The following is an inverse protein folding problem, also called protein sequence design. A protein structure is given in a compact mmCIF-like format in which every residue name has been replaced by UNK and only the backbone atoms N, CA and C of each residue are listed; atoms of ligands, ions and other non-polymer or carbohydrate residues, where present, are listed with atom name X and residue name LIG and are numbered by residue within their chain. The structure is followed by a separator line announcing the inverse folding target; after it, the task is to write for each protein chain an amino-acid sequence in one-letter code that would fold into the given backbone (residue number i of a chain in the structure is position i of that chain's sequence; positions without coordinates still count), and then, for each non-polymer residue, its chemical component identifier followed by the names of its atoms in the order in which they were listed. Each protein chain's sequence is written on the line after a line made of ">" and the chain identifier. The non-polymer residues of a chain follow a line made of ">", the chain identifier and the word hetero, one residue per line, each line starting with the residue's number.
data_IF_324212275901
#
_entry.id   IF_324212275901
#
_cell.length_a   1.000
_cell.length_b   1.000
_cell.length_c   1.000
_cell.angle_alpha   90.00
_cell.angle_beta   90.00
_cell.angle_gamma   90.00
#
_symmetry.space_group_name_H-M   'P 1'
#
loop_
_entity.id
_entity.type
_entity.pdbx_description
1 polymer ?
#
# COMPACT_ATOMS: atom_id res chain seq x y z
N UNK A 1 -21.75 -26.84 10.05
CA UNK A 1 -21.62 -26.79 11.22
C UNK A 1 -21.71 -25.54 12.00
N UNK A 2 -22.63 -24.90 12.76
CA UNK A 2 -22.88 -23.76 13.55
C UNK A 2 -22.15 -23.51 14.15
N UNK A 3 -21.09 -22.44 14.30
CA UNK A 3 -20.11 -21.98 15.03
C UNK A 3 -20.93 -20.70 15.98
N UNK A 4 -21.75 -20.52 16.37
CA UNK A 4 -22.87 -19.88 17.03
C UNK A 4 -22.51 -20.03 18.73
N UNK A 5 -22.00 -21.41 19.44
CA UNK A 5 -22.16 -21.58 20.29
C UNK A 5 -20.77 -21.69 21.52
N UNK A 6 -19.23 -21.14 20.65
CA UNK A 6 -18.44 -21.30 21.52
C UNK A 6 -18.14 -19.90 22.21
N UNK A 7 -18.65 -19.76 23.60
CA UNK A 7 -18.92 -18.74 24.22
C UNK A 7 -17.18 -18.37 24.94
N UNK A 8 -16.46 -17.35 24.35
CA UNK A 8 -15.55 -16.46 24.15
C UNK A 8 -15.39 -16.10 25.36
N UNK A 9 -15.53 -15.98 26.34
CA UNK A 9 -15.46 -16.20 28.11
C UNK A 9 -14.24 -15.80 28.61
N UNK A 10 -12.76 -15.25 27.72
CA UNK A 10 -11.99 -15.11 28.37
C UNK A 10 -11.91 -13.55 27.89
N UNK A 11 -12.07 -12.18 28.72
CA UNK A 11 -11.66 -10.72 28.32
C UNK A 11 -10.44 -11.27 27.53
N UNK A 12 -10.31 -10.57 26.43
CA UNK A 12 -9.29 -10.68 25.25
C UNK A 12 -8.45 -9.41 25.77
N UNK A 13 -7.86 -9.43 26.83
CA UNK A 13 -6.57 -8.59 26.77
C UNK A 13 -5.37 -7.49 25.44
N UNK A 14 -4.87 -6.90 25.84
CA UNK A 14 -3.86 -6.32 24.75
C UNK A 14 -2.71 -7.11 24.98
N UNK A 15 -2.17 -8.02 24.01
CA UNK A 15 -0.96 -8.84 24.14
C UNK A 15 -0.18 -8.73 23.39
N UNK A 16 0.99 -8.73 23.18
CA UNK A 16 2.08 -8.93 22.10
C UNK A 16 2.03 -9.09 20.65
N UNK A 17 1.39 -10.38 20.60
CA UNK A 17 0.98 -11.04 19.33
C UNK A 17 -0.16 -10.48 18.60
N UNK A 18 -1.27 -10.04 19.11
CA UNK A 18 -2.14 -8.65 18.55
C UNK A 18 -1.70 -7.50 18.53
N UNK A 19 -1.04 -6.94 18.92
CA UNK A 19 -0.25 -6.11 18.51
C UNK A 19 0.36 -6.31 17.35
N UNK A 20 1.00 -6.94 17.19
CA UNK A 20 1.76 -7.74 16.39
C UNK A 20 1.34 -7.55 14.59
N UNK A 21 -0.26 -8.68 14.45
CA UNK A 21 -0.62 -8.60 14.23
C UNK A 21 -1.37 -7.29 13.43
N UNK A 22 -1.78 -6.56 14.43
CA UNK A 22 -2.22 -5.02 13.89
C UNK A 22 -1.24 -4.09 13.54
N UNK A 23 -0.26 -3.93 13.91
CA UNK A 23 1.08 -3.53 13.13
C UNK A 23 1.36 -4.19 11.81
N UNK A 24 1.25 -5.45 11.17
CA UNK A 24 1.03 -5.75 10.64
C UNK A 24 -0.28 -5.26 9.16
N UNK A 25 -0.83 -5.47 10.01
CA UNK A 25 -2.46 -4.99 9.18
C UNK A 25 -2.08 -3.50 8.99
N UNK A 26 -1.83 -2.40 9.71
CA UNK A 26 -0.91 -1.25 9.74
C UNK A 26 0.01 -0.90 8.13
N UNK A 27 0.79 -1.08 8.58
CA UNK A 27 2.00 -1.48 7.23
C UNK A 27 1.23 -2.21 6.11
N UNK A 28 0.49 -2.52 5.87
CA UNK A 28 0.24 -3.29 4.66
C UNK A 28 -0.90 -2.14 4.10
N UNK A 29 -1.61 -1.66 4.62
CA UNK A 29 -2.69 -0.76 4.80
C UNK A 29 -1.88 0.69 4.12
N UNK A 30 -0.79 1.27 4.84
CA UNK A 30 -0.23 2.63 4.46
C UNK A 30 0.52 1.82 3.07
N UNK A 31 0.99 0.77 3.21
CA UNK A 31 1.39 0.52 1.36
C UNK A 31 0.29 0.67 0.53
N UNK A 32 -0.80 -0.11 0.59
CA UNK A 32 -1.87 0.07 -0.52
C UNK A 32 -2.60 1.73 -0.49
N UNK A 33 -2.45 2.17 0.76
CA UNK A 33 -2.68 3.50 0.41
C UNK A 33 -1.70 4.36 -0.66
N UNK A 34 -0.69 4.38 -0.41
CA UNK A 34 0.33 4.45 -1.52
C UNK A 34 0.28 4.08 -2.86
N UNK A 35 0.12 2.49 -2.84
CA UNK A 35 0.17 2.19 -4.14
C UNK A 35 -1.38 3.13 -4.57
N UNK A 36 -2.52 3.19 -4.22
CA UNK A 36 -3.69 3.65 -4.76
C UNK A 36 -3.43 5.33 -4.63
N UNK A 37 -2.62 6.22 -4.07
CA UNK A 37 -2.60 7.40 -4.30
C UNK A 37 -1.71 7.63 -5.38
N UNK A 38 -0.22 6.76 -5.82
CA UNK A 38 0.17 6.85 -6.90
C UNK A 38 -0.34 6.53 -8.21
N UNK A 39 -1.88 5.70 -8.37
CA UNK A 39 -2.82 5.01 -9.63
C UNK A 39 -3.63 6.10 -9.96
N UNK A 40 -3.59 6.61 -8.64
CA UNK A 40 -4.45 7.72 -8.72
C UNK A 40 -4.11 8.84 -9.71
N UNK A 41 -2.92 9.46 -9.18
CA UNK A 41 -2.01 10.13 -9.82
C UNK A 41 -1.32 10.13 -11.20
N UNK A 42 -2.02 8.79 -11.85
CA UNK A 42 -1.16 8.09 -12.97
C UNK A 42 -2.66 7.94 -13.93
N UNK A 43 -3.42 8.22 -13.28
CA UNK A 43 -4.90 8.10 -13.90
C UNK A 43 -5.55 9.61 -14.41
N UNK A 44 -5.35 10.38 -13.35
CA UNK A 44 -5.08 11.86 -13.79
C UNK A 44 -4.43 12.87 -14.50
N UNK A 45 -3.22 12.28 -14.72
CA UNK A 45 -2.42 12.42 -16.30
C UNK A 45 -2.89 12.23 -17.06
N UNK A 46 -3.22 11.01 -16.77
CA UNK A 46 -4.20 10.11 -18.44
C UNK A 46 -4.89 11.01 -18.63
N UNK A 47 -6.01 11.52 -18.22
CA UNK A 47 -7.34 11.90 -18.46
C UNK A 47 -7.27 13.43 -19.10
N UNK A 48 -5.81 13.82 -18.02
CA UNK A 48 -5.74 15.57 -18.64
C UNK A 48 -5.30 15.33 -20.10
N UNK A 49 -4.56 14.37 -20.55
CA UNK A 49 -3.96 14.12 -21.71
C UNK A 49 -4.76 13.75 -22.73
N UNK A 50 -5.82 12.79 -22.52
CA UNK A 50 -6.85 12.87 -23.25
C UNK A 50 -7.72 13.96 -23.51
N UNK A 51 -7.89 14.95 -22.53
CA UNK A 51 -9.47 16.19 -22.22
C UNK A 51 -8.77 16.93 -22.88
N UNK A 52 -7.59 17.70 -22.95
CA UNK A 52 -7.21 18.92 -23.24
C UNK A 52 -7.19 18.91 -25.07
N UNK A 53 -6.32 18.29 -25.62
CA UNK A 53 -6.72 17.97 -26.79
C UNK A 53 -8.34 17.95 -27.79
N UNK A 54 -9.19 17.30 -26.72
CA UNK A 54 -10.55 17.53 -27.16
C UNK A 54 -11.36 18.31 -27.14
N UNK A 55 -10.66 19.06 -25.63
CA UNK A 55 -11.46 20.79 -25.38
C UNK A 55 -10.91 21.88 -26.97
N UNK A 56 -9.18 21.16 -26.84
CA UNK A 56 -8.64 22.52 -28.14
C UNK A 56 -9.13 22.59 -29.29
N UNK A 57 -9.18 21.06 -29.68
CA UNK A 57 -10.12 20.82 -30.77
C UNK A 57 -11.92 21.40 -30.74
N UNK A 58 -12.37 21.11 -30.02
CA UNK A 58 -14.41 21.04 -29.98
C UNK A 58 -13.76 22.72 -30.35
N UNK A 59 -12.83 23.69 -29.64
CA UNK A 59 -13.13 24.94 -28.92
C UNK A 59 -12.69 25.57 -31.34
N UNK A 60 -11.56 25.24 -31.70
CA UNK A 60 -11.21 25.33 -32.84
C UNK A 60 -12.67 25.53 -33.97
N UNK A 61 -13.45 23.49 -33.85
CA UNK A 61 -14.17 23.56 -34.43
C UNK A 61 -15.40 24.70 -34.15
N UNK A 62 -15.83 24.83 -33.54
CA UNK A 62 -16.91 25.85 -32.91
C UNK A 62 -16.73 27.20 -33.14
N UNK A 63 -15.10 27.45 -33.17
CA UNK A 63 -14.77 28.69 -34.33
C UNK A 63 -14.76 28.74 -35.38
N UNK A 64 -13.93 28.03 -36.37
CA UNK A 64 -14.42 27.40 -37.66
C UNK A 64 -16.02 28.13 -38.28
N UNK A 65 -16.48 27.48 -37.60
CA UNK A 65 -18.07 27.65 -37.81
C UNK A 65 -18.36 28.89 -38.09
N UNK A 66 -17.68 29.67 -37.38
CA UNK A 66 -18.03 31.47 -37.34
C UNK A 66 -17.59 31.73 -38.39
N UNK A 67 -15.86 31.13 -38.26
CA UNK A 67 -15.43 32.03 -39.99
C UNK A 67 -15.83 31.66 -41.20
N UNK A 68 -16.55 30.57 -41.31
CA UNK A 68 -16.85 30.03 -42.55
C UNK A 68 -18.40 31.20 -43.23
N UNK A 69 -18.50 31.84 -42.23
CA UNK A 69 -19.79 32.82 -42.43
C UNK A 69 -18.92 34.27 -42.47
N UNK A 70 -17.97 34.71 -42.24
CA UNK A 70 -17.00 35.42 -42.58
C UNK A 70 -16.26 35.64 -44.11
N UNK A 71 -16.08 34.50 -44.24
CA UNK A 71 -15.55 34.22 -45.68
C UNK A 71 -16.25 33.39 -46.77
N UNK A 72 -16.52 34.06 -47.37
CA UNK A 72 -17.75 33.04 -48.47
C UNK A 72 -17.17 32.39 -49.64
N UNK A 73 -15.96 33.41 -50.13
CA UNK A 73 -15.26 32.56 -50.96
C UNK A 73 -14.42 31.41 -50.77
N UNK A 74 -13.99 30.98 -49.30
CA UNK A 74 -13.58 30.08 -48.93
C UNK A 74 -14.59 28.90 -48.20
N UNK A 75 -15.47 29.31 -47.92
CA UNK A 75 -16.60 28.93 -46.53
C UNK A 75 -17.16 26.93 -47.09
N UNK A 76 -17.09 27.22 -48.00
CA UNK A 76 -17.10 25.54 -48.47
C UNK A 76 -15.83 24.32 -47.81
N UNK A 77 -14.65 25.01 -47.75
CA UNK A 77 -13.37 24.09 -47.47
C UNK A 77 -13.44 24.33 -46.17
N UNK A 78 -14.13 25.29 -45.34
CA UNK A 78 -13.56 25.66 -44.05
C UNK A 78 -14.65 24.52 -43.50
N UNK A 79 -15.85 25.11 -44.21
CA UNK A 79 -16.83 23.96 -43.45
C UNK A 79 -16.55 22.63 -43.28
N UNK A 80 -15.97 22.12 -44.79
CA UNK A 80 -15.48 20.89 -44.89
C UNK A 80 -14.30 20.34 -43.52
N UNK A 81 -13.48 21.20 -43.32
CA UNK A 81 -12.76 20.67 -42.44
C UNK A 81 -13.00 20.68 -41.17
N UNK A 82 -13.83 22.23 -40.66
CA UNK A 82 -14.57 21.85 -39.16
C UNK A 82 -15.43 20.53 -38.87
N UNK A 83 -15.75 20.07 -40.45
CA UNK A 83 -16.55 19.24 -40.34
C UNK A 83 -15.82 17.29 -40.23
N UNK A 84 -14.63 17.83 -40.48
CA UNK A 84 -13.35 16.60 -40.39
C UNK A 84 -12.78 16.46 -39.10
N UNK A 85 -12.39 17.89 -38.41
CA UNK A 85 -12.05 18.09 -37.04
C UNK A 85 -12.74 17.55 -36.02
N UNK A 86 -14.65 17.92 -36.07
CA UNK A 86 -15.87 17.81 -35.26
C UNK A 86 -15.34 16.21 -35.14
N UNK A 87 -15.46 15.07 -36.28
CA UNK A 87 -15.89 13.60 -36.31
C UNK A 87 -14.16 13.72 -35.36
N UNK A 88 -13.18 13.89 -35.78
CA UNK A 88 -12.10 12.93 -35.32
C UNK A 88 -12.59 13.64 -33.54
N UNK A 89 -12.60 14.73 -33.44
CA UNK A 89 -12.93 15.23 -31.71
C UNK A 89 -13.91 14.12 -30.97
N UNK A 90 -15.38 13.75 -31.82
CA UNK A 90 -16.19 13.07 -31.40
C UNK A 90 -15.00 11.36 -31.33
N UNK A 91 -14.61 11.30 -32.23
CA UNK A 91 -14.19 9.45 -31.92
C UNK A 91 -13.17 9.86 -30.93
N UNK A 92 -12.47 10.62 -30.35
CA UNK A 92 -11.38 10.86 -29.66
C UNK A 92 -11.98 10.78 -28.17
N UNK A 93 -13.12 11.91 -27.74
CA UNK A 93 -14.35 11.70 -26.43
C UNK A 93 -14.63 10.40 -26.35
N UNK A 94 -15.40 9.74 -27.74
CA UNK A 94 -16.06 8.28 -27.66
C UNK A 94 -14.57 7.44 -26.87
N UNK A 95 -13.67 7.19 -27.18
CA UNK A 95 -12.34 6.26 -27.51
C UNK A 95 -11.97 7.07 -25.09
N UNK A 96 -11.86 8.26 -25.07
CA UNK A 96 -11.67 8.89 -23.83
C UNK A 96 -12.60 8.34 -22.95
N UNK A 97 -13.96 8.33 -23.31
CA UNK A 97 -15.32 7.76 -22.37
C UNK A 97 -15.19 6.32 -22.23
N UNK A 98 -14.83 5.46 -23.31
CA UNK A 98 -14.81 3.99 -22.99
C UNK A 98 -13.18 3.40 -22.18
N UNK A 99 -12.51 4.66 -21.91
CA UNK A 99 -11.46 4.02 -21.55
C UNK A 99 -11.76 4.46 -19.42
N UNK A 100 -12.68 5.16 -19.31
CA UNK A 100 -12.93 5.62 -18.41
C UNK A 100 -12.24 6.28 -17.32
N UNK A 101 -10.83 6.59 -18.00
CA UNK A 101 -9.84 6.89 -16.97
C UNK A 101 -10.22 7.95 -15.88
N UNK A 102 -11.13 8.97 -15.98
CA UNK A 102 -11.67 9.88 -15.09
C UNK A 102 -12.35 8.80 -13.67
N UNK A 103 -13.30 8.07 -14.27
CA UNK A 103 -13.35 7.21 -13.20
C UNK A 103 -12.80 6.54 -12.54
N UNK A 104 -11.79 5.50 -13.29
CA UNK A 104 -10.92 4.82 -12.06
C UNK A 104 -9.95 5.45 -11.49
N UNK A 105 -9.53 6.78 -12.26
CA UNK A 105 -8.76 7.95 -11.20
C UNK A 105 -9.65 8.05 -9.83
N UNK A 106 -10.98 8.29 -9.82
CA UNK A 106 -11.81 8.67 -8.55
C UNK A 106 -11.77 7.25 -8.10
N UNK A 107 -12.59 6.12 -8.22
CA UNK A 107 -12.27 5.12 -7.46
C UNK A 107 -11.05 4.81 -6.46
N UNK A 108 -9.96 4.81 -7.81
CA UNK A 108 -8.57 4.96 -7.01
C UNK A 108 -8.20 6.36 -5.57
N UNK A 109 -9.02 7.29 -5.85
CA UNK A 109 -8.79 7.89 -5.02
C UNK A 109 -9.56 7.59 -3.30
N UNK A 110 -10.76 7.03 -3.66
CA UNK A 110 -11.58 6.32 -2.86
C UNK A 110 -11.31 5.39 -1.71
N UNK A 111 -10.70 4.77 -2.71
CA UNK A 111 -9.34 3.48 -2.21
C UNK A 111 -8.31 4.00 -1.09
N UNK A 112 -7.55 4.70 -1.67
CA UNK A 112 -6.61 5.63 -0.92
C UNK A 112 -6.88 6.21 0.05
N UNK A 113 -8.04 7.18 0.53
CA UNK A 113 -8.76 7.83 1.53
C UNK A 113 -9.56 6.62 2.20
N UNK A 114 -9.70 5.91 1.65
CA UNK A 114 -10.54 4.22 3.06
C UNK A 114 -9.32 3.75 3.54
N UNK A 115 -8.29 3.10 3.11
CA UNK A 115 -6.61 2.93 3.66
C UNK A 115 -6.04 3.47 4.74
N UNK A 116 -6.47 5.03 4.03
CA UNK A 116 -5.11 5.91 4.72
C UNK A 116 -6.03 6.41 6.18
N UNK A 117 -7.39 6.26 6.10
CA UNK A 117 -8.42 6.75 7.65
C UNK A 117 -8.00 5.00 8.31
N UNK A 118 -8.33 3.78 7.70
CA UNK A 118 -8.03 2.51 8.14
C UNK A 118 -6.70 2.79 8.75
N UNK A 119 -5.38 3.01 8.23
CA UNK A 119 -4.10 2.63 8.50
C UNK A 119 -4.35 4.20 9.80
N UNK A 120 -4.60 5.16 10.09
CA UNK A 120 -4.69 6.00 10.53
C UNK A 120 -5.22 5.68 12.32
N UNK A 121 -6.66 4.80 11.87
CA UNK A 121 -7.21 4.49 13.42
C UNK A 121 -6.20 3.38 14.10
N UNK A 122 -5.80 2.59 13.21
CA UNK A 122 -4.48 1.50 13.84
C UNK A 122 -3.61 2.22 14.46
N UNK A 123 -2.73 2.97 13.76
CA UNK A 123 -2.06 3.65 14.32
C UNK A 123 -1.94 4.43 15.69
N UNK A 124 -3.49 5.33 15.82
CA UNK A 124 -3.88 6.02 16.96
C UNK A 124 -4.06 4.75 18.12
N UNK A 125 -4.92 3.75 17.82
CA UNK A 125 -4.75 2.62 18.97
C UNK A 125 -3.69 1.88 18.82
N UNK A 126 -2.81 1.80 18.33
CA UNK A 126 -0.78 1.38 18.86
C UNK A 126 -0.59 2.51 19.13
N UNK A 127 -0.03 3.38 19.43
CA UNK A 127 0.28 4.38 19.70
C UNK A 127 0.11 4.79 21.49
N UNK A 128 -0.98 5.25 22.00
CA UNK A 128 -2.01 4.64 23.22
C UNK A 128 -1.32 3.79 24.22
N UNK A 129 -0.85 4.40 25.33
CA UNK A 129 -0.70 3.29 26.13
C UNK A 129 -1.76 2.53 26.71
N UNK A 130 -1.00 0.87 26.76
CA UNK A 130 -2.41 -0.09 26.72
C UNK A 130 -3.24 -0.09 27.82
N UNK A 131 -3.17 0.70 28.49
CA UNK A 131 -4.33 0.80 29.73
C UNK A 131 -5.35 2.60 29.84
N UNK A 132 -4.93 2.82 28.35
CA UNK A 132 -5.95 3.59 27.66
C UNK A 132 -6.31 3.25 26.46
N UNK A 133 -5.98 2.49 25.80
CA UNK A 133 -6.09 2.00 24.61
C UNK A 133 -7.74 1.50 24.98
N UNK A 134 -9.16 1.05 24.00
CA UNK A 134 -9.93 1.06 23.84
C UNK A 134 -9.92 -0.88 24.34
N UNK A 135 -11.52 -1.20 24.28
CA UNK A 135 -11.50 -2.48 24.58
C UNK A 135 -11.30 -3.42 23.11
N UNK A 136 -10.05 -4.49 23.56
CA UNK A 136 -9.75 -5.00 22.08
C UNK A 136 -10.77 -5.77 21.71
N UNK A 137 -11.39 -6.50 22.00
CA UNK A 137 -12.79 -7.35 21.49
C UNK A 137 -13.75 -5.83 20.54
N UNK A 138 -14.02 -4.90 21.08
CA UNK A 138 -14.79 -4.19 20.48
C UNK A 138 -13.75 -3.50 19.30
N UNK A 139 -12.71 -3.14 19.82
CA UNK A 139 -11.35 -3.14 18.54
C UNK A 139 -11.45 -3.67 17.43
N UNK A 140 -11.15 -4.76 17.48
CA UNK A 140 -10.72 -6.09 16.28
C UNK A 140 -12.58 -6.79 15.96
N UNK A 141 -13.74 -6.30 16.81
CA UNK A 141 -15.19 -6.34 16.43
C UNK A 141 -15.24 -5.27 14.85
N UNK A 142 -14.25 -4.44 14.95
CA UNK A 142 -14.60 -2.89 14.12
C UNK A 142 -13.41 -3.28 12.50
N UNK A 143 -12.31 -3.13 13.12
CA UNK A 143 -10.96 -3.44 12.35
C UNK A 143 -10.88 -4.68 11.30
N UNK A 144 -11.21 -6.24 11.83
CA UNK A 144 -11.53 -7.22 11.25
C UNK A 144 -11.93 -6.86 9.88
N UNK A 145 -13.58 -6.86 9.80
CA UNK A 145 -14.78 -6.41 8.90
C UNK A 145 -14.21 -5.73 8.15
N UNK A 146 -13.89 -4.53 8.66
CA UNK A 146 -13.63 -3.22 8.17
C UNK A 146 -12.14 -3.44 6.86
N UNK A 147 -11.54 -4.18 7.15
CA UNK A 147 -9.91 -4.70 6.69
C UNK A 147 -10.67 -6.08 5.12
N UNK A 148 -11.52 -6.15 5.33
CA UNK A 148 -12.03 -7.83 4.84
C UNK A 148 -12.78 -6.74 3.64
N UNK A 149 -13.86 -5.72 4.19
CA UNK A 149 -14.55 -4.86 2.99
C UNK A 149 -13.54 -3.88 2.40
N UNK A 150 -12.33 -3.61 2.99
CA UNK A 150 -11.78 -2.47 2.15
C UNK A 150 -10.56 -3.20 1.03
N UNK A 151 -10.32 -4.52 1.28
CA UNK A 151 -10.15 -5.99 -0.02
C UNK A 151 -10.59 -5.79 -0.90
N UNK A 152 -12.18 -5.92 -0.52
CA UNK A 152 -13.68 -6.58 -1.71
C UNK A 152 -14.02 -5.25 -2.51
N UNK A 153 -13.80 -3.99 -2.13
CA UNK A 153 -13.95 -2.77 -2.46
C UNK A 153 -12.51 -2.13 -3.67
N UNK A 154 -11.76 -2.76 -3.09
CA UNK A 154 -10.45 -1.53 -3.71
C UNK A 154 -10.31 -1.93 -5.25
N UNK A 155 -9.79 -0.54 -5.54
CA UNK A 155 -9.78 -0.72 -7.26
C UNK A 155 -8.38 -1.42 -7.86
N UNK A 156 -8.57 -2.44 -8.52
CA UNK A 156 -7.62 -3.17 -8.83
C UNK A 156 -6.36 -2.08 -8.94
N UNK A 157 -5.04 -2.22 -8.81
CA UNK A 157 -3.46 -1.45 -8.88
C UNK A 157 -2.99 -2.03 -10.04
N UNK A 158 -2.40 -1.16 -11.07
CA UNK A 158 -1.65 -1.66 -12.48
C UNK A 158 -0.39 -2.65 -12.04
N UNK A 159 -0.17 -3.34 -13.09
CA UNK A 159 1.35 -3.68 -12.44
C UNK A 159 2.28 -3.18 -12.55
N UNK A 160 2.52 -1.94 -13.39
CA UNK A 160 3.43 -0.90 -13.53
C UNK A 160 3.49 0.03 -12.28
N UNK A 161 2.41 -0.27 -10.88
CA UNK A 161 2.71 0.29 -9.97
C UNK A 161 3.30 -0.77 -9.38
N UNK A 162 2.90 -1.69 -9.11
CA UNK A 162 3.60 -3.10 -7.96
C UNK A 162 4.96 -3.08 -8.31
N UNK A 163 5.21 -2.97 -9.94
CA UNK A 163 6.92 -2.94 -10.01
C UNK A 163 7.82 -1.80 -9.66
N UNK A 164 7.19 -0.44 -9.75
CA UNK A 164 7.92 0.42 -9.14
C UNK A 164 7.68 0.64 -8.17
N UNK A 165 6.98 0.01 -6.78
CA UNK A 165 7.00 0.32 -5.87
C UNK A 165 7.36 -0.66 -5.04
N UNK A 166 7.88 -1.77 -5.90
CA UNK A 166 8.45 -3.05 -5.46
C UNK A 166 10.13 -3.06 -5.58
N UNK A 167 10.79 -2.31 -6.44
CA UNK A 167 12.09 -1.60 -6.49
C UNK A 167 12.24 -0.73 -5.54
N UNK A 168 11.16 0.29 -5.31
CA UNK A 168 11.89 0.75 -4.10
C UNK A 168 12.22 0.50 -2.49
N UNK A 169 13.21 -0.86 -2.56
CA UNK A 169 12.99 -1.71 -1.42
C UNK A 169 13.68 -0.79 0.04
N UNK A 170 14.20 0.13 -0.15
CA UNK A 170 14.91 0.73 1.11
C UNK A 170 13.99 1.35 1.83
N UNK A 171 12.52 1.69 1.85
CA UNK A 171 11.38 2.02 2.55
C UNK A 171 10.71 0.99 2.96
N UNK A 172 10.87 -0.21 2.39
CA UNK A 172 9.87 -1.51 2.67
C UNK A 172 10.89 -2.14 3.88
N UNK A 173 12.29 -2.22 3.98
CA UNK A 173 13.01 -3.12 4.94
C UNK A 173 12.37 -3.37 6.17
N UNK A 174 11.91 -1.79 6.50
CA UNK A 174 11.74 -1.58 8.10
C UNK A 174 10.06 -2.28 8.19
N UNK A 175 9.33 -2.64 6.99
CA UNK A 175 7.72 -2.39 7.33
C UNK A 175 7.16 -3.90 6.44
N UNK A 176 6.12 -3.95 7.60
CA UNK A 176 5.53 -5.89 6.63
C UNK A 176 5.50 -5.81 5.33
N UNK A 177 5.70 -6.23 4.35
CA UNK A 177 5.42 -5.92 3.59
C UNK A 177 3.89 -7.02 2.84
N UNK A 178 3.14 -6.72 2.01
CA UNK A 178 2.08 -7.17 1.97
C UNK A 178 2.54 -9.06 0.70
N UNK A 179 2.34 -9.72 0.65
CA UNK A 179 2.43 -11.19 -0.10
C UNK A 179 2.58 -10.61 -1.68
N UNK A 180 1.70 -9.95 -2.18
CA UNK A 180 1.87 -9.65 -3.71
C UNK A 180 2.98 -8.63 -4.08
N UNK A 181 3.86 -8.03 -3.04
CA UNK A 181 5.19 -7.30 -3.43
C UNK A 181 6.39 -8.34 -2.55
N UNK A 182 6.31 -8.97 -1.88
CA UNK A 182 7.66 -9.92 -0.76
C UNK A 182 7.23 -11.12 -1.63
N UNK A 183 6.17 -11.65 -2.41
CA UNK A 183 6.22 -13.43 -2.18
C UNK A 183 5.70 -13.80 -1.14
N UNK A 184 5.55 -15.20 -1.37
CA UNK A 184 4.34 -16.37 -0.53
C UNK A 184 5.36 -16.81 0.44
N UNK A 185 4.77 -16.48 1.91
CA UNK A 185 4.94 -16.80 3.03
C UNK A 185 4.58 -17.97 3.93
N UNK A 186 4.88 -18.64 4.14
CA UNK A 186 3.75 -19.93 5.27
C UNK A 186 3.00 -18.75 6.26
N UNK A 187 1.78 -19.18 6.25
CA UNK A 187 1.05 -18.56 7.87
C UNK A 187 1.75 -19.62 9.07
N UNK A 188 2.45 -19.15 9.72
CA UNK A 188 2.93 -20.02 10.90
C UNK A 188 2.22 -19.12 12.47
N UNK A 189 1.24 -20.38 13.24
CA UNK A 189 0.15 -20.24 14.14
C UNK A 189 1.28 -19.56 15.42
N UNK A 190 0.90 -18.72 16.39
CA UNK A 190 1.45 -18.52 17.12
C UNK A 190 2.12 -19.50 18.11
N UNK A 191 3.49 -19.19 18.85
CA UNK A 191 4.20 -19.92 19.53
C UNK A 191 4.40 -18.93 20.71
N UNK A 192 4.17 -20.15 21.90
CA UNK A 192 4.43 -19.29 23.28
C UNK A 192 5.95 -19.65 23.20
N UNK A 193 6.67 -18.00 23.87
CA UNK A 193 8.37 -18.15 24.16
C UNK A 193 8.13 -19.17 24.69
N UNK A 194 8.75 -20.56 24.45
CA UNK A 194 10.04 -21.02 25.49
C UNK A 194 10.50 -20.38 26.52
N UNK A 195 10.27 -20.94 27.97
CA UNK A 195 10.85 -19.97 28.75
C UNK A 195 12.48 -20.41 28.90
N UNK A 196 13.14 -19.83 28.56
CA UNK A 196 14.49 -20.01 28.40
C UNK A 196 14.99 -20.24 30.19
N UNK A 197 14.83 -21.32 30.55
CA UNK A 197 15.19 -21.98 32.04
C UNK A 197 16.46 -21.68 31.59
N UNK A 198 17.17 -21.24 32.43
CA UNK A 198 18.63 -20.49 32.68
C UNK A 198 18.20 -21.94 33.89
N UNK A 199 19.11 -22.66 33.43
CA UNK A 199 19.44 -24.24 34.32
C UNK A 199 21.04 -23.77 34.57
N UNK A 200 21.57 -22.60 34.89
CA UNK A 200 22.57 -22.38 35.44
C UNK A 200 22.60 -22.83 36.76
N UNK A 201 22.48 -24.26 37.11
CA UNK A 201 23.48 -24.83 38.14
C UNK A 201 24.60 -25.08 37.85
N UNK A 202 25.56 -24.41 37.54
CA UNK A 202 27.17 -24.05 37.29
C UNK A 202 27.41 -23.38 37.81
N UNK A 203 28.03 -24.14 39.10
CA UNK A 203 28.59 -23.39 40.16
C UNK A 203 29.93 -22.20 39.41
N UNK A 204 29.82 -20.93 39.37
CA UNK A 204 31.02 -20.22 39.03
C UNK A 204 32.17 -20.09 39.89
N UNK A 205 32.56 -21.36 39.57
CA UNK A 205 34.31 -21.29 39.92
C UNK A 205 34.92 -22.38 38.61
N UNK A 206 35.72 -20.49 38.26
CA UNK A 206 36.83 -20.95 37.35
C UNK A 206 37.71 -22.01 37.74
N UNK A 207 37.87 -23.00 36.92
CA UNK A 207 39.05 -24.19 37.22
C UNK A 207 40.42 -23.92 37.16
N UNK A 208 41.24 -23.37 37.95
CA UNK A 208 42.51 -22.56 37.93
C UNK A 208 43.40 -23.59 37.07
N UNK A 209 43.37 -25.14 37.03
CA UNK A 209 43.92 -25.79 36.59
C UNK A 209 44.16 -25.98 35.16
N UNK A 210 43.06 -24.97 34.27
CA UNK A 210 43.25 -24.97 32.76
C UNK A 210 44.23 -23.98 32.02
N UNK A 211 45.13 -22.87 33.36
CA UNK A 211 45.98 -22.20 32.75
C UNK A 211 47.12 -22.38 33.41
N UNK A 212 47.11 -23.47 32.00
CA UNK A 212 48.87 -24.01 31.55
C UNK A 212 49.43 -22.58 31.04
N UNK A 213 49.82 -21.43 31.03
CA UNK A 213 50.49 -20.63 31.18
C UNK A 213 51.73 -21.57 30.39
N UNK A 214 52.00 -21.54 28.72
CA UNK A 214 53.64 -21.67 28.66
C UNK A 214 54.60 -20.58 28.43
N UNK A 215 54.84 -21.05 29.26
CA UNK A 215 56.58 -19.89 30.27
C UNK A 215 57.00 -20.33 28.47
N UNK A 216 57.69 -20.00 27.75
CA UNK A 216 58.27 -19.73 26.63
C UNK A 216 59.57 -19.84 27.67
N UNK A 217 60.61 -20.85 27.86
CA UNK A 217 61.69 -20.91 28.53
C UNK A 217 62.79 -20.26 26.80
N UNK A 218 62.56 -19.18 26.84
CA UNK A 218 64.40 -18.56 26.05
C UNK A 218 65.31 -18.78 26.85
N UNK A 219 66.13 -19.90 26.91
CA UNK A 219 67.30 -20.40 27.14
C UNK A 219 68.65 -19.86 25.35
N UNK A 220 68.93 -18.62 25.77
CA UNK A 220 70.04 -18.09 25.38
C UNK A 220 71.28 -17.91 25.81
N UNK A 221 71.86 -19.04 26.61
CA UNK A 221 73.81 -18.95 26.93
C UNK A 221 74.24 -19.21 25.71
N UNK A 222 74.92 -18.22 25.19
CA UNK A 222 76.40 -18.54 25.10
C UNK A 222 77.15 -17.54 24.76
N UNK A 223 78.06 -16.99 25.05
CA UNK A 223 79.78 -16.32 24.43
C UNK A 223 79.87 -14.92 24.26
#
# INVERSE_FOLDING_TARGET
>A
MDFSSVELNKEIEWDDSVEGILSEIGDESQINAYMHKKSQSYYTKQNIKYQLPIIILSALSGTGNFVSTNFPDYSKYIILAVGGVSIFTSILSSVAQFLKVSQLSESHRMSYLSWEKFHSNIKFQLNKKRGSRDNLKDFLSVIVPEYQRLKEISAEIPKSIYDQVRSNKKNLSKMQVPYLLNGFHPVVAYKEAEEIVDDSGDNGLINIQSLHLNIEEDDDTTA
#
